data_IF_499790703872
#
_entry.id   IF_499790703872
#
_cell.length_a   1.000
_cell.length_b   1.000
_cell.length_c   1.000
_cell.angle_alpha   90.00
_cell.angle_beta   90.00
_cell.angle_gamma   90.00
#
_symmetry.space_group_name_H-M   'P 1'
#
loop_
_entity.id
_entity.type
_entity.pdbx_description
1 polymer ?
#
# COMPACT_ATOMS: atom_id res chain seq x y z
N UNK A 1 -23.42 33.67 2.59
CA UNK A 1 -22.68 33.75 3.73
C UNK A 1 -21.48 32.66 3.68
N UNK A 2 -21.62 31.44 3.32
CA UNK A 2 -21.23 30.22 2.76
C UNK A 2 -20.20 30.73 1.41
N UNK A 3 -20.87 31.27 0.27
CA UNK A 3 -20.26 31.32 -0.62
C UNK A 3 -19.18 32.30 -1.32
N UNK A 4 -19.56 32.95 -0.03
CA UNK A 4 -18.60 34.42 0.37
C UNK A 4 -17.27 33.51 1.20
N UNK A 5 -17.31 32.89 1.96
CA UNK A 5 -16.33 32.12 2.22
C UNK A 5 -15.45 31.20 2.06
N UNK A 6 -16.22 30.61 0.70
CA UNK A 6 -15.21 29.27 -0.09
C UNK A 6 -14.88 30.28 -1.43
N UNK A 7 -15.16 31.43 -2.10
CA UNK A 7 -14.65 32.04 -2.49
C UNK A 7 -13.48 33.03 -1.99
N UNK A 8 -13.64 33.62 -0.84
CA UNK A 8 -12.24 34.01 -0.39
C UNK A 8 -11.29 33.33 -0.18
N UNK A 9 -11.61 32.07 0.56
CA UNK A 9 -10.61 30.65 0.37
C UNK A 9 -10.29 30.20 -0.54
N UNK A 10 -11.02 30.16 -1.63
CA UNK A 10 -10.37 29.96 -2.72
C UNK A 10 -9.77 31.13 -3.93
N UNK A 11 -9.86 32.54 -3.15
CA UNK A 11 -8.86 33.56 -3.39
C UNK A 11 -7.40 33.22 -2.65
N UNK A 12 -7.72 33.11 -1.38
CA UNK A 12 -6.42 33.61 -0.65
C UNK A 12 -5.60 32.26 -1.26
N UNK A 13 -5.85 30.71 -1.29
CA UNK A 13 -5.07 29.56 -1.97
C UNK A 13 -4.47 30.01 -3.03
N UNK A 14 -5.28 30.69 -4.04
CA UNK A 14 -4.45 31.06 -5.08
C UNK A 14 -3.55 32.30 -4.98
N UNK A 15 -3.96 32.77 -4.25
CA UNK A 15 -2.88 34.09 -4.13
C UNK A 15 -1.55 33.44 -3.15
N UNK A 16 -1.74 32.31 -2.42
CA UNK A 16 -0.91 31.93 -1.47
C UNK A 16 0.14 31.26 -2.71
N UNK A 17 -0.29 29.84 -3.33
CA UNK A 17 0.59 29.45 -4.38
C UNK A 17 0.99 30.34 -5.51
N UNK A 18 0.26 31.21 -5.89
CA UNK A 18 1.23 32.77 -6.43
C UNK A 18 2.43 33.07 -6.11
N UNK A 19 2.24 33.39 -4.74
CA UNK A 19 3.05 33.99 -4.16
C UNK A 19 4.25 33.02 -3.47
N UNK A 20 3.98 31.96 -3.87
CA UNK A 20 4.98 30.60 -3.32
C UNK A 20 5.30 29.94 -4.14
N UNK A 21 5.16 30.09 -5.66
CA UNK A 21 4.94 29.39 -6.44
C UNK A 21 6.43 28.81 -6.81
N UNK A 22 7.72 29.00 -6.75
CA UNK A 22 8.91 28.46 -6.74
C UNK A 22 9.34 27.39 -5.77
N UNK A 23 8.51 27.76 -4.21
CA UNK A 23 8.88 26.64 -3.47
C UNK A 23 7.81 25.60 -3.43
N UNK A 24 6.46 26.02 -3.93
CA UNK A 24 5.73 24.48 -4.18
C UNK A 24 6.37 23.96 -5.42
N UNK A 25 7.21 24.40 -6.42
CA UNK A 25 7.29 23.90 -7.61
C UNK A 25 8.58 23.38 -7.20
N UNK A 26 9.39 23.81 -6.20
CA UNK A 26 11.01 23.22 -5.60
C UNK A 26 10.59 21.62 -4.80
N UNK A 27 9.61 21.71 -3.94
CA UNK A 27 8.76 20.61 -3.02
C UNK A 27 8.24 19.70 -3.87
N UNK A 28 7.16 19.79 -5.05
CA UNK A 28 7.02 18.91 -5.90
C UNK A 28 8.01 18.44 -6.79
N UNK A 29 8.85 18.95 -7.03
CA UNK A 29 10.00 17.90 -7.64
C UNK A 29 11.16 17.09 -6.68
N UNK A 30 11.29 17.82 -5.37
CA UNK A 30 12.18 16.96 -4.19
C UNK A 30 11.25 16.30 -3.66
N UNK A 31 9.99 16.15 -3.37
CA UNK A 31 9.28 14.99 -2.99
C UNK A 31 9.54 13.72 -3.44
N UNK A 32 9.12 13.58 -4.47
CA UNK A 32 9.74 11.94 -5.51
C UNK A 32 10.56 11.71 -5.45
N UNK A 33 11.89 12.22 -5.54
CA UNK A 33 13.28 11.98 -5.26
C UNK A 33 13.50 11.53 -4.02
N UNK A 34 13.34 12.57 -2.89
CA UNK A 34 13.23 12.06 -1.58
C UNK A 34 12.70 10.46 -1.29
N UNK A 35 11.33 10.26 -1.55
CA UNK A 35 10.69 8.91 -1.30
C UNK A 35 11.46 7.86 -2.03
N UNK A 36 12.09 8.06 -3.44
CA UNK A 36 12.99 7.27 -3.48
C UNK A 36 14.16 6.39 -2.71
N UNK A 37 15.31 8.09 -2.39
CA UNK A 37 16.14 7.54 -0.97
C UNK A 37 15.65 6.98 -0.20
N UNK A 38 14.58 7.39 0.51
CA UNK A 38 14.21 7.29 1.88
C UNK A 38 13.53 5.61 2.02
N UNK A 39 13.19 5.30 0.62
CA UNK A 39 12.32 3.77 0.12
C UNK A 39 13.60 2.88 0.22
N UNK A 40 15.08 3.49 -0.64
CA UNK A 40 16.08 2.62 -0.83
C UNK A 40 17.38 2.55 0.93
N UNK A 41 16.61 3.36 1.70
CA UNK A 41 17.73 3.11 3.31
C UNK A 41 16.90 2.94 4.13
N UNK A 42 15.68 2.95 4.08
CA UNK A 42 14.83 2.70 5.11
C UNK A 42 14.66 1.34 5.57
N UNK A 43 14.25 0.43 6.77
CA UNK A 43 14.54 -0.65 7.43
C UNK A 43 13.58 -1.27 6.51
N UNK A 44 12.32 -1.12 5.91
CA UNK A 44 11.21 -1.65 4.93
C UNK A 44 11.64 -1.40 3.76
N UNK A 45 11.97 -1.81 2.59
CA UNK A 45 12.50 -1.75 1.33
C UNK A 45 11.67 -2.12 0.66
N UNK A 46 10.81 -3.89 1.10
CA UNK A 46 9.90 -3.91 0.02
C UNK A 46 8.90 -4.78 0.88
N UNK A 47 7.75 -4.84 -0.05
CA UNK A 47 6.39 -5.75 0.44
C UNK A 47 6.22 -6.64 -0.34
N UNK A 48 6.07 -8.00 -0.25
CA UNK A 48 5.80 -9.29 -0.80
C UNK A 48 4.50 -9.41 -0.53
N UNK A 49 4.03 -9.65 -1.78
CA UNK A 49 2.34 -10.18 -1.63
C UNK A 49 2.16 -11.52 -2.33
N UNK A 50 1.89 -12.70 -1.77
CA UNK A 50 1.95 -14.04 -1.80
C UNK A 50 0.31 -14.34 -2.52
N UNK A 51 0.38 -15.22 -3.56
CA UNK A 51 -0.82 -15.60 -3.89
C UNK A 51 -1.55 -16.28 -3.40
N UNK A 52 -0.89 -16.94 -2.19
CA UNK A 52 -1.82 -17.70 -1.35
C UNK A 52 -2.48 -18.79 -1.84
N UNK A 53 -3.68 -19.46 -1.32
CA UNK A 53 -5.03 -20.35 -1.84
C UNK A 53 -6.05 -19.70 -2.89
N UNK A 54 -5.87 -18.15 -2.90
CA UNK A 54 -6.43 -17.61 -3.96
C UNK A 54 -5.56 -16.77 -5.00
N UNK A 55 -5.58 -17.11 -6.00
CA UNK A 55 -3.77 -16.23 -6.63
C UNK A 55 -4.83 -14.83 -7.51
N UNK A 56 -5.90 -15.30 -7.76
CA UNK A 56 -6.57 -14.13 -8.29
C UNK A 56 -7.02 -12.80 -7.39
N UNK A 57 -6.97 -12.90 -6.04
CA UNK A 57 -7.11 -11.91 -5.14
C UNK A 57 -5.49 -11.21 -5.28
N UNK A 58 -4.54 -11.68 -5.13
CA UNK A 58 -3.42 -10.96 -5.55
C UNK A 58 -2.76 -10.51 -6.89
N UNK A 59 -3.30 -11.34 -7.98
CA UNK A 59 -3.84 -10.35 -9.05
C UNK A 59 -4.17 -9.24 -9.01
N UNK A 60 -5.54 -8.96 -8.52
CA UNK A 60 -6.47 -8.35 -8.44
C UNK A 60 -5.85 -6.79 -7.42
N UNK A 61 -5.38 -6.90 -6.62
CA UNK A 61 -4.97 -6.05 -5.38
C UNK A 61 -3.47 -5.43 -6.13
N UNK A 62 -2.90 -6.40 -7.40
CA UNK A 62 -1.48 -5.91 -7.86
C UNK A 62 -2.11 -5.28 -9.01
N UNK A 63 -2.67 -5.70 -9.83
CA UNK A 63 -3.54 -4.33 -10.46
C UNK A 63 -4.29 -3.27 -9.97
N UNK A 64 -5.03 -3.34 -8.75
CA UNK A 64 -5.27 -1.71 -8.21
C UNK A 64 -4.32 -0.81 -7.79
N UNK A 65 -3.11 -1.76 -7.31
CA UNK A 65 -1.97 -0.72 -7.34
C UNK A 65 -1.20 -0.26 -8.16
N UNK A 66 -1.00 -0.79 -9.35
CA UNK A 66 -0.51 -0.21 -10.52
C UNK A 66 -1.29 0.74 -11.40
N UNK A 67 -2.72 0.38 -11.12
CA UNK A 67 -3.67 1.69 -11.65
C UNK A 67 -3.12 3.11 -10.68
N UNK A 68 -2.85 2.99 -9.43
CA UNK A 68 -2.83 4.14 -8.60
C UNK A 68 -1.07 4.67 -8.98
N UNK A 69 -0.45 3.87 -10.06
CA UNK A 69 0.76 4.09 -10.52
C UNK A 69 2.33 3.99 -9.25
N UNK A 70 1.75 2.54 -8.54
CA UNK A 70 2.91 2.02 -7.64
C UNK A 70 3.64 0.87 -8.77
N UNK A 71 4.80 0.54 -8.83
CA UNK A 71 5.71 -0.04 -9.50
C UNK A 71 5.84 -1.31 -8.47
N UNK A 72 5.06 -2.23 -9.38
CA UNK A 72 5.13 -4.01 -9.19
C UNK A 72 5.97 -4.92 -9.81
N UNK A 73 6.42 -5.62 -9.16
CA UNK A 73 7.47 -6.96 -9.98
C UNK A 73 6.87 -7.96 -9.70
N UNK A 74 6.72 -8.69 -10.65
CA UNK A 74 6.17 -10.05 -10.34
C UNK A 74 7.63 -11.26 -10.37
N UNK A 75 7.38 -12.74 -9.89
CA UNK A 75 8.13 -13.49 -9.76
C UNK A 75 7.60 -14.29 -10.65
N UNK A 76 8.92 -14.52 -11.73
CA UNK A 76 8.71 -15.51 -12.81
C UNK A 76 8.96 -16.94 -12.39
N UNK A 77 9.71 -17.28 -11.52
CA UNK A 77 9.99 -18.22 -10.81
C UNK A 77 9.97 -18.71 -9.14
N UNK A 78 9.73 -19.62 -8.84
CA UNK A 78 9.87 -19.55 -7.06
C UNK A 78 11.19 -18.57 -6.37
N UNK A 79 11.20 -18.04 -5.18
CA UNK A 79 12.34 -16.97 -5.00
C UNK A 79 12.39 -17.55 -3.73
N UNK A 80 13.68 -17.69 -3.07
CA UNK A 80 13.90 -17.79 -2.29
C UNK A 80 13.99 -16.57 -0.77
N UNK A 81 13.47 -16.58 0.02
CA UNK A 81 13.36 -15.41 0.88
C UNK A 81 13.65 -15.31 2.20
N UNK A 82 14.63 -14.85 2.47
CA UNK A 82 15.00 -15.23 4.02
C UNK A 82 14.34 -13.47 4.60
N UNK A 83 14.06 -13.00 6.20
CA UNK A 83 14.07 -12.07 7.09
C UNK A 83 12.64 -10.80 6.33
N UNK A 84 11.87 -12.03 5.81
CA UNK A 84 10.59 -11.69 6.23
C UNK A 84 9.52 -11.35 7.03
N UNK A 85 9.17 -10.26 6.95
CA UNK A 85 8.34 -10.47 8.39
C UNK A 85 6.75 -10.43 7.92
N UNK A 86 5.90 -11.35 8.72
CA UNK A 86 4.45 -11.23 8.50
C UNK A 86 3.98 -10.03 8.97
N UNK A 87 3.05 -9.18 8.01
CA UNK A 87 2.00 -8.54 8.20
C UNK A 87 1.49 -7.91 9.44
N UNK A 88 0.76 -9.29 9.75
CA UNK A 88 0.05 -9.18 11.04
C UNK A 88 0.86 -9.43 11.92
N UNK A 89 1.43 -10.57 12.32
CA UNK A 89 1.88 -11.43 13.43
C UNK A 89 3.69 -10.84 13.64
N UNK A 90 3.87 -9.96 12.78
CA UNK A 90 5.43 -8.77 13.05
C UNK A 90 6.30 -10.38 12.97
N UNK A 91 6.27 -11.88 12.37
CA UNK A 91 7.04 -12.87 13.10
C UNK A 91 7.88 -13.03 11.62
N UNK A 92 9.55 -13.01 12.22
CA UNK A 92 10.36 -13.60 10.88
C UNK A 92 10.27 -14.44 10.73
N UNK A 93 10.42 -14.83 9.00
CA UNK A 93 10.27 -16.05 8.79
C UNK A 93 11.18 -16.53 7.16
N UNK A 94 11.46 -17.47 7.22
CA UNK A 94 11.89 -17.35 5.98
C UNK A 94 11.33 -18.14 4.45
N UNK A 95 10.83 -18.33 3.73
CA UNK A 95 10.13 -19.27 2.76
C UNK A 95 11.04 -19.52 1.41
N UNK A 96 10.21 -20.14 1.11
CA UNK A 96 10.17 -19.60 -0.67
C UNK A 96 8.66 -19.66 -1.24
N UNK A 97 9.29 -18.55 -1.89
CA UNK A 97 7.85 -17.51 -2.51
C UNK A 97 7.56 -18.23 -3.40
N UNK A 98 6.48 -18.55 -3.68
CA UNK A 98 6.17 -19.02 -5.34
C UNK A 98 6.10 -18.42 -6.51
N UNK A 99 6.03 -18.71 -7.76
CA UNK A 99 5.96 -18.35 -8.71
C UNK A 99 4.57 -17.49 -8.58
N UNK A 100 4.67 -16.39 -9.51
CA UNK A 100 3.29 -15.16 -9.16
C UNK A 100 3.47 -14.56 -7.96
N UNK A 101 4.28 -14.38 -7.30
CA UNK A 101 4.12 -13.62 -6.05
C UNK A 101 4.65 -12.32 -6.47
N UNK A 102 4.21 -10.76 -5.71
CA UNK A 102 4.50 -9.94 -6.51
C UNK A 102 5.86 -9.12 -5.10
N UNK A 103 6.08 -8.27 -5.82
CA UNK A 103 7.12 -7.46 -4.59
C UNK A 103 6.89 -6.01 -5.43
N UNK A 104 6.58 -5.51 -4.37
CA UNK A 104 6.25 -3.82 -4.12
C UNK A 104 7.88 -3.40 -3.86
N UNK A 105 8.70 -2.56 -4.19
CA UNK A 105 9.62 -1.75 -4.09
C UNK A 105 9.48 -0.95 -3.56
N UNK A 106 9.98 -0.16 -2.52
CA UNK A 106 9.66 1.41 -1.75
C UNK A 106 10.22 2.03 -2.31
N UNK A 107 11.83 2.10 -2.86
CA UNK A 107 12.19 2.94 -3.57
C UNK A 107 11.53 3.34 -4.80
N UNK A 108 11.25 3.98 -4.46
CA UNK A 108 10.12 4.28 -5.94
C UNK A 108 9.06 5.70 -5.94
N UNK A 109 8.75 6.58 -6.39
CA UNK A 109 8.40 7.38 -6.38
C UNK A 109 7.17 7.59 -5.58
N UNK A 110 6.19 6.74 -5.71
CA UNK A 110 5.03 5.70 -4.87
C UNK A 110 5.10 5.43 -3.78
N UNK A 111 6.64 5.34 -3.52
CA UNK A 111 6.60 4.41 -2.26
C UNK A 111 6.06 4.68 -0.80
N UNK A 112 6.02 6.14 -0.78
CA UNK A 112 5.27 6.05 -0.03
C UNK A 112 3.98 5.86 0.18
N UNK A 113 2.99 6.12 -0.76
CA UNK A 113 1.67 5.75 -0.87
C UNK A 113 1.12 3.94 -1.14
N UNK A 114 2.46 3.36 -1.33
CA UNK A 114 2.59 1.93 -1.69
C UNK A 114 2.89 1.31 0.23
N UNK A 115 3.31 2.10 0.98
CA UNK A 115 3.53 1.58 2.60
C UNK A 115 2.38 2.15 3.26
N UNK A 116 1.41 3.48 2.84
CA UNK A 116 -0.01 4.08 3.18
C UNK A 116 -0.94 2.58 3.26
N UNK A 117 -0.93 2.17 1.73
CA UNK A 117 -2.18 1.47 1.35
C UNK A 117 -1.65 -0.08 1.68
N UNK A 118 -0.45 -0.49 2.36
CA UNK A 118 -0.30 -1.93 2.76
C UNK A 118 0.09 -2.48 4.03
N UNK A 119 0.91 -1.51 4.66
CA UNK A 119 0.88 -1.37 6.18
C UNK A 119 -0.27 -1.15 6.89
N UNK A 120 -0.73 -2.22 7.78
CA UNK A 120 -1.41 -2.30 8.65
C UNK A 120 -1.36 -1.68 9.82
N UNK A 121 0.08 -1.55 10.33
CA UNK A 121 -0.17 -0.95 10.93
C UNK A 121 0.71 0.34 11.12
N UNK A 122 -0.51 1.40 11.77
CA UNK A 122 0.02 3.45 11.55
C UNK A 122 0.11 3.56 12.79
N UNK A 123 1.59 4.16 13.47
CA UNK A 123 2.07 4.95 14.08
C UNK A 123 1.30 6.01 14.95
N UNK A 124 0.69 6.00 15.45
CA UNK A 124 0.19 6.93 16.39
C UNK A 124 0.96 7.67 17.46
N UNK A 125 0.60 8.69 17.79
CA UNK A 125 1.25 9.17 18.91
C UNK A 125 0.47 8.94 20.36
N UNK A 126 1.97 8.74 21.36
CA UNK A 126 1.39 8.68 22.89
C UNK A 126 0.50 9.42 23.39
N UNK A 127 0.63 10.79 22.70
CA UNK A 127 -0.44 11.77 23.32
C UNK A 127 -1.85 12.08 22.92
N UNK A 128 -2.16 11.22 21.69
CA UNK A 128 -3.40 11.21 21.16
C UNK A 128 -3.92 10.27 21.80
N UNK A 129 -3.21 8.86 22.30
CA UNK A 129 -4.09 7.87 22.82
C UNK A 129 -4.80 8.11 24.31
N UNK A 130 -3.83 9.34 25.02
CA UNK A 130 -4.37 9.60 26.18
C UNK A 130 -5.16 10.47 26.35
N UNK A 131 -5.58 11.27 25.09
CA UNK A 131 -6.59 12.33 25.14
C UNK A 131 -7.91 11.91 24.26
N UNK A 132 -7.59 10.74 23.90
CA UNK A 132 -9.00 10.00 23.10
C UNK A 132 -9.60 9.04 24.57
N UNK A 133 -8.62 8.37 25.27
CA UNK A 133 -9.18 7.88 26.56
C UNK A 133 -10.20 8.72 27.42
N UNK A 134 -9.13 9.93 27.84
CA UNK A 134 -10.13 11.27 28.61
C UNK A 134 -11.30 11.55 27.95
N UNK A 135 -11.69 11.33 26.57
CA UNK A 135 -12.70 11.85 25.90
C UNK A 135 -13.65 10.85 26.24
N UNK A 136 -13.16 9.91 25.70
CA UNK A 136 -14.50 8.65 26.52
C UNK A 136 -14.74 8.67 27.50
N UNK A 137 -13.37 8.74 28.77
CA UNK A 137 -14.20 8.55 29.85
C UNK A 137 -14.92 10.15 30.52
N UNK A 138 -15.00 11.13 29.63
CA UNK A 138 -15.84 12.18 29.55
C UNK A 138 -16.98 11.79 28.73
N UNK A 139 -17.50 10.86 28.29
CA UNK A 139 -18.99 10.69 27.40
C UNK A 139 -18.91 11.52 26.33
N UNK A 140 -17.64 12.00 25.47
CA UNK A 140 -17.82 13.00 24.39
C UNK A 140 -17.69 11.90 22.91
N UNK A 141 -17.55 10.83 23.25
CA UNK A 141 -17.28 9.78 22.26
C UNK A 141 -16.20 9.80 21.98
N UNK A 142 -15.61 9.23 20.33
CA UNK A 142 -14.34 8.88 20.17
C UNK A 142 -14.33 9.56 18.79
N UNK A 143 -12.96 10.34 18.54
CA UNK A 143 -12.46 11.22 17.16
C UNK A 143 -11.74 10.01 16.04
N UNK A 144 -11.65 9.12 16.59
CA UNK A 144 -11.22 7.54 15.67
C UNK A 144 -12.15 7.40 15.37
N UNK A 145 -12.17 7.63 13.94
CA UNK A 145 -12.60 6.95 12.70
C UNK A 145 -12.59 5.16 12.63
N UNK A 146 -13.35 4.74 13.28
CA UNK A 146 -13.33 3.19 12.89
C UNK A 146 -13.44 2.80 11.24
N UNK A 147 -12.59 3.17 10.54
CA UNK A 147 -12.24 2.52 8.93
C UNK A 147 -11.66 0.99 9.22
N UNK A 148 -12.16 -0.02 9.46
CA UNK A 148 -11.87 -1.41 9.42
C UNK A 148 -11.29 -1.74 7.77
N UNK A 149 -10.54 -2.20 8.05
CA UNK A 149 -9.50 -2.43 6.93
C UNK A 149 -8.90 -1.60 5.70
N UNK A 150 -8.22 -0.35 6.23
CA UNK A 150 -7.78 0.40 5.83
C UNK A 150 -6.39 -0.41 4.52
N UNK A 151 -5.73 -1.66 4.95
CA UNK A 151 -4.70 -2.46 5.18
C UNK A 151 -5.13 -2.41 3.65
N UNK A 152 -4.86 -2.51 2.24
CA UNK A 152 -5.42 -3.55 0.98
C UNK A 152 -5.20 -5.05 1.33
N UNK A 153 -4.02 -5.86 1.70
CA UNK A 153 -3.69 -6.89 2.05
C UNK A 153 -4.63 -7.48 2.86
N UNK A 154 -5.31 -6.90 3.99
CA UNK A 154 -6.20 -7.16 4.62
C UNK A 154 -7.32 -7.49 4.17
N UNK A 155 -7.58 -6.49 3.42
CA UNK A 155 -9.02 -6.28 2.51
C UNK A 155 -9.37 -7.25 2.09
N UNK A 156 -8.42 -7.53 0.89
CA UNK A 156 -7.98 -8.75 -0.39
C UNK A 156 -8.28 -10.14 0.47
N UNK A 157 -7.45 -10.35 1.71
CA UNK A 157 -7.17 -11.48 2.40
C UNK A 157 -6.08 -12.18 1.35
N UNK A 158 -5.00 -10.83 1.28
CA UNK A 158 -4.10 -11.95 0.58
C UNK A 158 -2.19 -11.59 1.48
N UNK A 159 -1.79 -12.38 1.53
CA UNK A 159 -1.30 -13.04 2.80
C UNK A 159 0.45 -12.03 2.15
N UNK A 160 0.61 -11.04 3.37
CA UNK A 160 1.43 -9.89 2.54
C UNK A 160 2.96 -9.88 3.75
N UNK A 161 3.79 -9.82 3.41
CA UNK A 161 4.96 -9.74 4.24
C UNK A 161 5.85 -8.26 3.82
N UNK A 162 6.76 -7.82 5.06
CA UNK A 162 7.69 -6.73 4.42
C UNK A 162 8.99 -7.24 4.82
N UNK A 163 10.03 -6.31 4.33
CA UNK A 163 11.13 -6.98 4.29
C UNK A 163 12.05 -5.62 3.91
N UNK A 164 13.20 -5.53 5.17
CA UNK A 164 14.43 -4.45 4.66
C UNK A 164 15.55 -4.52 3.68
N UNK A 165 15.47 -6.44 2.96
CA UNK A 165 16.30 -6.32 1.88
C UNK A 165 15.46 -7.38 0.73
N UNK A 166 15.26 -6.75 -0.19
CA UNK A 166 14.44 -7.24 -1.33
C UNK A 166 15.45 -8.55 -1.84
N UNK A 167 14.36 -9.66 -2.25
CA UNK A 167 15.02 -11.28 -2.31
C UNK A 167 15.47 -11.38 -3.72
N UNK A 168 16.49 -11.34 -4.00
CA UNK A 168 17.31 -11.84 -5.11
C UNK A 168 16.32 -12.90 -5.93
N UNK A 169 16.15 -12.78 -7.33
CA UNK A 169 15.12 -13.61 -7.99
C UNK A 169 14.71 -13.11 -9.24
N UNK A 170 14.32 -13.75 -10.16
CA UNK A 170 13.99 -13.35 -11.34
C UNK A 170 12.34 -12.37 -11.26
N UNK A 171 12.41 -11.32 -11.00
CA UNK A 171 11.56 -10.64 -10.78
C UNK A 171 11.31 -10.01 -12.36
N UNK A 172 10.22 -10.04 -12.85
CA UNK A 172 9.63 -9.11 -13.76
C UNK A 172 8.93 -8.05 -14.01
N UNK A 173 9.10 -7.16 -14.28
CA UNK A 173 8.03 -6.29 -14.37
C UNK A 173 6.56 -5.92 -15.18
N UNK A 174 5.52 -5.95 -14.41
CA UNK A 174 4.20 -6.05 -14.47
C UNK A 174 3.23 -5.30 -15.14
N UNK A 175 3.66 -4.37 -15.89
CA UNK A 175 3.09 -3.77 -16.78
C UNK A 175 1.95 -3.69 -17.56
N UNK A 176 1.52 -5.07 -17.65
CA UNK A 176 0.43 -5.37 -18.83
C UNK A 176 0.34 -7.23 -19.00
N UNK A 177 -0.41 -7.31 -17.36
CA UNK A 177 -1.20 -8.79 -17.52
C UNK A 177 -2.72 -8.31 -17.05
N UNK A 178 -3.40 -9.00 -18.24
CA UNK A 178 -5.16 -8.48 -17.70
C UNK A 178 -5.49 -10.35 -17.06
N UNK A 179 -5.62 -9.64 -15.99
CA UNK A 179 -6.05 -11.24 -15.44
C UNK A 179 -7.14 -12.07 -15.79
N UNK A 180 -6.25 -13.07 -16.48
CA UNK A 180 -7.28 -14.15 -17.19
C UNK A 180 -7.75 -15.43 -16.34
N UNK A 181 -9.17 -15.33 -16.04
CA UNK A 181 -9.25 -16.62 -15.32
C UNK A 181 -9.88 -17.50 -16.31
N UNK A 182 -9.55 -18.66 -15.50
CA UNK A 182 -9.90 -19.63 -16.01
C UNK A 182 -10.92 -20.96 -15.69
N UNK A 183 -11.89 -21.25 -15.79
CA UNK A 183 -13.15 -22.09 -15.38
C UNK A 183 -12.16 -23.47 -15.75
N UNK A 184 -11.42 -24.31 -14.89
CA UNK A 184 -11.53 -25.77 -15.60
C UNK A 184 -12.74 -26.74 -15.22
N UNK A 185 -12.93 -26.98 -16.15
CA UNK A 185 -13.91 -27.66 -16.91
C UNK A 185 -14.15 -29.29 -15.68
N UNK A 186 -14.44 -29.20 -14.68
CA UNK A 186 -14.99 -30.38 -13.82
C UNK A 186 -16.27 -30.64 -14.64
N UNK A 187 -16.92 -31.86 -14.30
CA UNK A 187 -18.17 -32.06 -14.12
C UNK A 187 -19.28 -31.37 -13.94
N UNK A 188 -19.78 -30.19 -14.30
CA UNK A 188 -20.41 -29.18 -13.50
C UNK A 188 -21.88 -30.24 -13.08
N UNK A 189 -21.85 -30.11 -11.68
CA UNK A 189 -23.57 -30.73 -11.11
C UNK A 189 -24.01 -28.91 -10.75
N UNK A 190 -23.06 -27.52 -11.08
CA UNK A 190 -23.63 -26.58 -10.55
C UNK A 190 -22.97 -25.50 -11.99
N UNK A 191 -23.88 -24.91 -12.10
CA UNK A 191 -22.97 -23.65 -12.76
C UNK A 191 -23.55 -22.17 -11.85
N UNK A 192 -22.33 -21.24 -11.84
CA UNK A 192 -22.47 -20.06 -10.95
C UNK A 192 -22.06 -19.25 -12.48
N UNK A 193 -23.14 -18.10 -12.20
CA UNK A 193 -23.07 -16.89 -13.38
C UNK A 193 -22.73 -15.91 -12.81
N UNK A 194 -21.74 -15.52 -12.74
CA UNK A 194 -20.84 -13.93 -12.27
C UNK A 194 -21.34 -12.70 -13.04
#
# INVERSE_FOLDING_TARGET
>A
ETVDHQLTSSVANLETLASNRRDFMAQYLAAPREAVVKGAEGPVRAWILAPGKQPDRADRLAALLRDEGIEILRAASPVKASGLRDAWTGKTLAMDLPAGSFMVPLDQPAGPLARALLDPHVPMEAGFFKEEREWLERGKGTRIYDTTAWSLPLLYGVDAYWTGTKPAGDWKDERTQEARGSVAAADPVFGYLF
#
